data_IF_844140988679
#
_entry.id   IF_844140988679
#
_cell.length_a   1.000
_cell.length_b   1.000
_cell.length_c   1.000
_cell.angle_alpha   90.00
_cell.angle_beta   90.00
_cell.angle_gamma   90.00
#
_symmetry.space_group_name_H-M   'P 1'
#
loop_
_entity.id
_entity.type
_entity.pdbx_description
1 polymer ?
#
# COMPACT_ATOMS: atom_id res chain seq x y z
N UNK A 1 1.26 -14.68 1.75
CA UNK A 1 1.45 -13.40 2.85
C UNK A 1 1.61 -12.15 2.26
N UNK A 2 0.94 -10.81 2.87
CA UNK A 2 0.67 -9.91 2.26
C UNK A 2 1.53 -8.65 2.82
N UNK A 3 1.96 -7.50 1.89
CA UNK A 3 2.80 -6.64 2.22
C UNK A 3 1.62 -5.38 2.48
N UNK A 4 1.51 -4.46 3.56
CA UNK A 4 0.56 -3.26 3.28
C UNK A 4 1.48 -2.18 4.10
N UNK A 5 1.40 -1.41 3.04
CA UNK A 5 2.29 -0.19 2.78
C UNK A 5 1.73 0.92 4.31
N UNK A 6 1.82 1.69 5.12
CA UNK A 6 1.09 2.80 5.85
C UNK A 6 1.86 3.89 5.77
N UNK A 7 1.54 5.17 6.44
CA UNK A 7 2.32 5.76 7.52
C UNK A 7 2.66 7.00 5.93
N UNK A 8 1.67 7.07 4.90
CA UNK A 8 2.18 7.73 3.76
C UNK A 8 2.35 9.61 4.35
N UNK A 9 3.05 9.42 3.94
CA UNK A 9 3.88 11.02 3.62
C UNK A 9 3.17 11.81 3.36
N UNK A 10 2.69 13.18 3.95
CA UNK A 10 1.60 13.88 3.20
C UNK A 10 1.80 14.61 1.69
N UNK A 11 3.38 14.57 1.43
CA UNK A 11 3.60 14.93 0.40
C UNK A 11 3.27 14.52 -0.95
N UNK A 12 2.73 12.86 -0.15
CA UNK A 12 2.20 11.90 -1.64
C UNK A 12 1.07 11.92 -1.58
N UNK A 13 0.17 12.80 -2.76
CA UNK A 13 -0.82 12.84 -2.83
C UNK A 13 -1.79 11.34 -3.28
N UNK A 14 -2.78 11.69 -4.04
CA UNK A 14 -3.13 10.31 -4.77
C UNK A 14 -2.79 9.48 -5.67
N UNK A 15 -1.94 10.40 -6.69
CA UNK A 15 -1.66 9.51 -7.92
C UNK A 15 -0.31 9.53 -7.59
N UNK A 16 0.70 10.62 -6.86
CA UNK A 16 1.94 9.74 -5.83
C UNK A 16 1.97 8.83 -5.02
N UNK A 17 0.97 8.49 -4.66
CA UNK A 17 0.55 7.04 -3.95
C UNK A 17 0.39 6.01 -4.46
N UNK A 18 -0.24 6.08 -5.93
CA UNK A 18 0.08 4.84 -6.89
C UNK A 18 1.25 4.34 -7.07
N UNK A 19 1.90 5.38 -7.77
CA UNK A 19 3.71 5.19 -8.08
C UNK A 19 4.39 4.53 -6.78
N UNK A 20 4.31 4.90 -5.36
CA UNK A 20 4.56 3.94 -4.50
C UNK A 20 4.00 2.54 -4.54
N UNK A 21 2.87 2.18 -4.84
CA UNK A 21 2.24 0.75 -4.73
C UNK A 21 2.71 0.56 -5.76
N UNK A 22 2.95 0.77 -6.98
CA UNK A 22 3.69 0.01 -8.48
C UNK A 22 4.99 -0.41 -8.44
N UNK A 23 5.93 0.84 -7.80
CA UNK A 23 7.58 0.43 -6.68
C UNK A 23 7.46 -0.89 -5.98
N UNK A 24 6.49 -0.67 -4.78
CA UNK A 24 6.36 -2.18 -4.54
C UNK A 24 6.16 -3.30 -4.43
N UNK A 25 5.29 -3.09 -5.56
CA UNK A 25 4.59 -4.13 -6.20
C UNK A 25 5.88 -5.08 -7.32
N UNK A 26 6.66 -3.95 -7.67
CA UNK A 26 7.71 -4.62 -8.44
C UNK A 26 8.77 -5.65 -8.29
N UNK A 27 8.99 -5.60 -6.42
CA UNK A 27 9.53 -6.36 -5.59
C UNK A 27 8.87 -7.19 -5.18
N UNK A 28 7.50 -7.06 -4.44
CA UNK A 28 6.65 -7.82 -3.54
C UNK A 28 5.44 -7.54 -4.57
N UNK A 29 4.92 -8.25 -4.97
CA UNK A 29 3.83 -8.75 -5.91
C UNK A 29 2.41 -8.10 -5.18
N UNK A 30 1.91 -9.03 -3.94
CA UNK A 30 0.94 -8.89 -2.81
C UNK A 30 0.99 -7.54 -2.17
N UNK A 31 1.11 -6.74 -2.41
CA UNK A 31 1.14 -5.08 -1.49
C UNK A 31 0.31 -4.65 -2.12
N UNK A 32 -0.41 -3.83 -0.68
CA UNK A 32 -1.39 -2.86 -0.90
C UNK A 32 -1.09 -1.58 0.14
N UNK A 33 -1.98 -0.41 -0.05
CA UNK A 33 -1.89 0.71 0.11
C UNK A 33 -2.43 0.73 1.64
N UNK A 34 -2.49 1.28 2.71
CA UNK A 34 -3.48 1.30 4.16
C UNK A 34 -4.24 2.40 3.57
N UNK A 35 -5.51 3.06 3.83
CA UNK A 35 -6.26 3.95 3.91
C UNK A 35 -6.45 4.21 4.91
N UNK A 36 -7.26 5.47 5.64
CA UNK A 36 -8.26 5.41 7.19
C UNK A 36 -8.97 4.29 6.72
N UNK A 37 -9.16 3.65 7.93
CA UNK A 37 -10.53 2.89 8.12
C UNK A 37 -10.25 2.05 7.66
N UNK A 38 -9.26 1.46 6.70
CA UNK A 38 -9.28 0.10 5.95
C UNK A 38 -9.07 -1.27 7.26
N UNK A 39 -9.54 -2.05 6.07
CA UNK A 39 -9.92 -3.29 7.11
C UNK A 39 -9.07 -4.79 5.95
N UNK A 40 -8.22 -5.25 7.12
CA UNK A 40 -7.38 -6.60 6.08
C UNK A 40 -7.72 -7.57 6.93
N UNK A 41 -8.38 -8.52 5.77
CA UNK A 41 -8.37 -9.98 6.22
C UNK A 41 -6.63 -10.82 6.41
N UNK A 42 -6.64 -11.11 7.57
CA UNK A 42 -5.04 -12.47 7.78
C UNK A 42 -5.49 -13.32 7.61
N UNK A 43 -5.20 -14.34 6.60
CA UNK A 43 -5.38 -15.70 5.67
C UNK A 43 -6.28 -16.28 5.27
N UNK A 44 -6.92 -17.41 4.96
CA UNK A 44 -7.89 -17.51 5.34
C UNK A 44 -8.09 -18.50 6.65
#
# INVERSE_FOLDING_TARGET
>A
KKLILTHISSRYDRDASKALLIEAKSVFENTEIAYDLAVFQIGE
#
